data_IF_903259970714
#
_entry.id   IF_903259970714
#
_cell.length_a   1.000
_cell.length_b   1.000
_cell.length_c   1.000
_cell.angle_alpha   90.00
_cell.angle_beta   90.00
_cell.angle_gamma   90.00
#
_symmetry.space_group_name_H-M   'P 1'
#
loop_
_entity.id
_entity.type
_entity.pdbx_description
1 polymer ?
#
# COMPACT_ATOMS: atom_id res chain seq x y z
N UNK A 1 -26.28 -2.30 16.14
CA UNK A 1 -25.44 -3.29 16.82
C UNK A 1 -24.36 -4.32 16.23
N UNK A 2 -24.68 -4.56 15.56
CA UNK A 2 -23.80 -5.46 14.67
C UNK A 2 -22.59 -4.85 14.21
N UNK A 3 -22.25 -3.96 13.32
CA UNK A 3 -21.49 -2.71 13.06
C UNK A 3 -21.02 -2.58 13.82
N UNK A 4 -21.15 -2.39 15.40
CA UNK A 4 -20.51 -2.10 16.54
C UNK A 4 -19.39 -3.18 17.02
N UNK A 5 -20.03 -4.03 17.19
CA UNK A 5 -19.54 -5.48 16.98
C UNK A 5 -18.69 -5.70 16.06
N UNK A 6 -18.42 -5.91 14.68
CA UNK A 6 -17.50 -6.08 14.35
C UNK A 6 -16.44 -5.32 14.32
N UNK A 7 -16.84 -4.00 14.55
CA UNK A 7 -15.37 -2.27 14.62
C UNK A 7 -14.46 -3.03 16.22
N UNK A 8 -15.43 -3.45 17.17
CA UNK A 8 -15.12 -3.96 18.26
C UNK A 8 -14.10 -5.23 17.98
N UNK A 9 -14.71 -6.28 17.34
CA UNK A 9 -13.87 -7.53 16.85
C UNK A 9 -12.56 -7.20 16.48
N UNK A 10 -12.90 -6.08 14.88
CA UNK A 10 -11.72 -5.80 14.44
C UNK A 10 -10.49 -4.66 15.59
N UNK A 11 -10.76 -4.37 16.51
CA UNK A 11 -10.27 -3.23 17.48
C UNK A 11 -9.31 -4.29 18.38
N UNK A 12 -9.88 -5.58 18.54
CA UNK A 12 -9.55 -6.32 19.99
C UNK A 12 -8.57 -6.97 18.83
N UNK A 13 -8.89 -7.61 17.92
CA UNK A 13 -7.78 -8.70 17.12
C UNK A 13 -6.60 -7.86 16.43
N UNK A 14 -6.80 -6.55 16.15
CA UNK A 14 -6.03 -5.71 15.79
C UNK A 14 -4.70 -5.29 17.39
N UNK A 15 -5.39 -4.77 18.49
CA UNK A 15 -4.96 -5.18 19.83
C UNK A 15 -3.88 -6.33 19.89
N UNK A 16 -4.25 -7.30 20.00
CA UNK A 16 -4.24 -8.53 20.15
C UNK A 16 -2.79 -8.88 19.19
N UNK A 17 -3.04 -9.29 17.71
CA UNK A 17 -1.82 -9.47 17.11
C UNK A 17 -0.55 -8.59 17.44
N UNK A 18 -1.01 -6.90 17.67
CA UNK A 18 0.36 -6.36 18.01
C UNK A 18 0.59 -6.81 18.85
N UNK A 19 0.01 -6.69 20.22
CA UNK A 19 0.26 -7.36 21.55
C UNK A 19 1.33 -8.59 21.34
N UNK A 20 1.08 -9.43 20.52
CA UNK A 20 1.72 -10.82 20.66
C UNK A 20 2.62 -10.87 19.77
N UNK A 21 3.12 -9.31 18.56
CA UNK A 21 4.02 -8.98 17.95
C UNK A 21 5.03 -8.74 18.93
N UNK A 22 4.62 -7.67 19.74
CA UNK A 22 5.40 -7.15 20.78
C UNK A 22 6.35 -8.24 21.71
N UNK A 23 5.71 -9.21 21.77
CA UNK A 23 6.30 -10.63 22.87
C UNK A 23 7.15 -10.98 22.17
N UNK A 24 7.16 -11.12 20.64
CA UNK A 24 7.99 -11.93 19.50
C UNK A 24 8.99 -10.85 19.03
N UNK A 25 8.82 -9.33 18.99
CA UNK A 25 9.83 -9.30 18.48
C UNK A 25 11.12 -8.71 19.14
N UNK A 26 10.59 -8.52 20.29
CA UNK A 26 12.68 -9.03 20.77
C UNK A 26 13.84 -9.67 20.44
N UNK A 27 13.54 -10.74 19.95
CA UNK A 27 13.97 -12.15 19.22
C UNK A 27 15.01 -11.30 17.98
N UNK A 28 14.64 -10.19 17.23
CA UNK A 28 15.15 -9.42 16.31
C UNK A 28 16.05 -8.45 16.64
N UNK A 29 16.19 -8.38 18.20
CA UNK A 29 18.06 -8.12 18.92
C UNK A 29 18.85 -8.77 18.37
N UNK A 30 18.79 -10.11 18.51
CA UNK A 30 20.18 -11.05 18.52
C UNK A 30 20.07 -11.92 17.35
N UNK A 31 21.08 -11.72 16.43
CA UNK A 31 21.25 -12.09 15.23
C UNK A 31 20.71 -13.60 14.74
N UNK A 32 20.88 -14.56 15.76
CA UNK A 32 20.35 -16.08 15.29
C UNK A 32 18.82 -16.25 15.56
N UNK A 33 18.29 -14.85 15.97
CA UNK A 33 17.02 -15.28 16.17
C UNK A 33 16.47 -14.18 15.38
N UNK A 34 16.73 -13.42 14.95
CA UNK A 34 16.06 -12.61 13.80
C UNK A 34 14.99 -13.00 12.79
N UNK A 35 15.53 -13.72 12.19
CA UNK A 35 14.79 -14.43 10.93
C UNK A 35 13.11 -14.97 11.33
N UNK A 36 13.73 -15.59 12.83
CA UNK A 36 12.73 -16.69 13.37
C UNK A 36 11.58 -15.06 14.21
N UNK A 37 12.04 -13.97 14.36
CA UNK A 37 11.25 -13.15 15.19
C UNK A 37 10.53 -12.30 14.38
N UNK A 38 11.13 -12.16 12.58
CA UNK A 38 10.31 -12.15 11.45
C UNK A 38 9.10 -12.98 11.22
N UNK A 39 9.25 -14.41 10.78
CA UNK A 39 8.49 -15.19 10.96
C UNK A 39 7.35 -15.40 11.30
N UNK A 40 7.50 -15.09 13.00
CA UNK A 40 7.01 -14.97 13.90
C UNK A 40 5.68 -13.95 13.85
N UNK A 41 6.47 -12.73 13.61
CA UNK A 41 5.55 -11.49 13.38
C UNK A 41 4.60 -10.85 12.06
N UNK A 42 5.33 -12.10 11.38
CA UNK A 42 4.76 -12.38 9.84
C UNK A 42 3.90 -13.14 10.23
N UNK A 43 3.75 -14.31 10.51
CA UNK A 43 2.60 -15.04 11.33
C UNK A 43 1.47 -14.50 11.14
N UNK A 44 2.07 -14.02 12.82
CA UNK A 44 1.09 -13.05 13.18
C UNK A 44 0.08 -11.87 12.92
N UNK A 45 0.77 -11.26 11.69
CA UNK A 45 0.43 -10.31 11.12
C UNK A 45 -0.60 -11.05 9.52
N UNK A 46 -0.40 -12.07 9.42
CA UNK A 46 -1.20 -13.14 8.45
C UNK A 46 -2.43 -13.70 8.95
N UNK A 47 -2.24 -13.94 9.81
CA UNK A 47 -3.62 -14.43 10.87
C UNK A 47 -4.64 -13.23 11.19
N UNK A 48 -4.24 -12.13 11.33
CA UNK A 48 -4.53 -10.50 11.35
C UNK A 48 -5.81 -10.24 10.20
N UNK A 49 -4.89 -10.36 9.35
CA UNK A 49 -5.08 -10.27 8.13
C UNK A 49 -5.98 -11.11 7.21
N UNK A 50 -5.82 -12.50 7.28
CA UNK A 50 -7.15 -13.48 7.18
C UNK A 50 -8.81 -13.18 8.20
N UNK A 51 -7.80 -12.80 9.21
CA UNK A 51 -9.14 -12.58 9.85
C UNK A 51 -10.14 -11.38 9.72
N UNK A 52 -9.38 -9.82 9.35
CA UNK A 52 -10.00 -8.66 8.78
C UNK A 52 -10.33 -8.96 7.57
N UNK A 53 -10.20 -9.84 6.20
CA UNK A 53 -11.06 -10.43 5.32
C UNK A 53 -12.14 -11.68 5.34
N UNK A 54 -11.93 -12.18 6.41
CA UNK A 54 -12.91 -12.51 6.88
C UNK A 54 -14.32 -11.75 7.44
N UNK A 55 -13.91 -11.15 8.11
CA UNK A 55 -14.92 -10.28 8.62
C UNK A 55 -15.52 -9.15 7.90
N UNK A 56 -15.06 -8.62 6.48
CA UNK A 56 -15.63 -8.40 5.29
C UNK A 56 -16.57 -8.63 4.54
N UNK A 57 -16.56 -10.52 5.01
CA UNK A 57 -17.27 -11.20 3.74
C UNK A 57 -18.17 -10.82 5.00
N UNK A 58 -18.69 -11.00 6.33
CA UNK A 58 -19.78 -10.34 6.68
C UNK A 58 -20.15 -8.77 6.50
N UNK A 59 -19.69 -8.11 5.92
CA UNK A 59 -20.15 -6.84 5.64
C UNK A 59 -21.16 -7.26 4.62
N UNK A 60 -22.47 -6.40 4.18
CA UNK A 60 -23.04 -6.16 3.11
C UNK A 60 -22.47 -5.19 2.27
N UNK A 61 -21.35 -5.47 1.53
CA UNK A 61 -20.94 -4.72 0.77
C UNK A 61 -20.81 -5.70 -0.60
N UNK A 62 -20.87 -4.67 -1.60
CA UNK A 62 -20.98 -6.03 -3.36
C UNK A 62 -19.01 -5.51 -3.27
N UNK A 63 -18.34 -7.21 -3.78
CA UNK A 63 -17.15 -6.74 -4.20
C UNK A 63 -17.21 -7.20 -5.78
N UNK A 64 -16.49 -5.60 -6.16
CA UNK A 64 -16.15 -6.18 -7.64
C UNK A 64 -14.93 -6.39 -8.13
N UNK A 65 -14.11 -7.28 -7.72
CA UNK A 65 -12.58 -7.72 -8.87
C UNK A 65 -12.57 -8.15 -10.25
N UNK A 66 -12.02 -7.42 -10.91
CA UNK A 66 -11.42 -7.46 -12.48
C UNK A 66 -10.09 -7.33 -12.25
N UNK A 67 -9.29 -8.22 -13.51
CA UNK A 67 -7.94 -8.01 -14.16
C UNK A 67 -6.92 -9.03 -13.42
N UNK A 68 -6.27 -9.33 -12.88
CA UNK A 68 -5.09 -10.27 -13.23
C UNK A 68 -5.20 -10.79 -11.19
N UNK A 69 -5.02 -12.24 -11.56
CA UNK A 69 -4.94 -12.53 -9.91
C UNK A 69 -3.38 -12.68 -9.86
N UNK A 70 -3.17 -12.34 -8.26
CA UNK A 70 -1.79 -12.32 -8.27
C UNK A 70 -1.55 -13.20 -7.62
N UNK A 71 -0.05 -14.11 -7.68
CA UNK A 71 0.58 -15.21 -6.68
C UNK A 71 1.18 -14.31 -5.39
N UNK A 72 -0.11 -15.03 -4.48
CA UNK A 72 0.36 -14.86 -3.17
C UNK A 72 1.50 -14.85 -2.59
N UNK A 73 2.71 -15.39 -3.15
CA UNK A 73 3.68 -15.57 -2.53
C UNK A 73 5.13 -14.51 -3.49
N UNK A 74 4.41 -13.55 -3.98
CA UNK A 74 5.44 -12.81 -4.97
C UNK A 74 5.56 -11.51 -4.36
N UNK A 75 7.12 -11.19 -4.78
CA UNK A 75 7.27 -9.65 -4.76
C UNK A 75 7.00 -8.25 -5.47
N UNK A 76 6.02 -7.93 -5.39
CA UNK A 76 5.61 -6.71 -5.88
C UNK A 76 5.60 -5.13 -5.42
N UNK A 77 5.63 -4.40 -6.63
CA UNK A 77 5.66 -2.96 -6.36
C UNK A 77 4.10 -2.65 -6.54
N UNK A 78 3.46 -2.66 -5.78
CA UNK A 78 1.79 -1.99 -5.30
C UNK A 78 1.80 -0.38 -6.05
N UNK A 79 0.90 0.06 -7.24
CA UNK A 79 0.82 1.46 -7.55
C UNK A 79 -0.33 1.77 -7.49
N UNK A 80 -1.38 2.62 -6.34
CA UNK A 80 -2.66 2.29 -6.52
C UNK A 80 -2.81 3.96 -5.68
N UNK A 81 -4.17 3.99 -6.33
CA UNK A 81 -4.98 5.43 -5.87
C UNK A 81 -5.12 5.86 -4.35
N UNK A 82 -5.48 6.97 -3.84
CA UNK A 82 -5.58 7.02 -2.86
C UNK A 82 -6.50 8.15 -2.03
N UNK A 83 -7.56 7.08 -1.78
CA UNK A 83 -9.26 7.48 -1.56
C UNK A 83 -9.39 7.60 0.13
N UNK A 84 -9.08 6.63 0.86
CA UNK A 84 -9.64 6.50 2.29
C UNK A 84 -8.38 5.55 3.15
N UNK A 85 -8.53 5.00 4.78
CA UNK A 85 -8.06 4.12 4.94
C UNK A 85 -8.39 2.92 4.58
N UNK A 86 -9.52 2.84 3.93
CA UNK A 86 -10.17 1.62 4.10
C UNK A 86 -9.48 0.76 2.51
N UNK A 87 -8.91 2.15 1.66
CA UNK A 87 -7.65 1.33 0.48
C UNK A 87 -6.89 -0.12 0.92
N UNK A 88 -6.19 0.49 2.10
CA UNK A 88 -5.75 -0.86 2.64
C UNK A 88 -5.72 -1.87 3.13
N UNK A 89 -7.15 -2.10 3.42
CA UNK A 89 -8.36 -3.39 3.44
C UNK A 89 -8.70 -3.81 2.33
N UNK A 90 -8.68 -3.06 1.17
CA UNK A 90 -8.63 -3.27 -0.38
C UNK A 90 -7.67 -3.97 -0.93
N UNK A 91 -6.57 -3.38 -0.97
CA UNK A 91 -5.62 -4.38 -1.33
C UNK A 91 -4.71 -5.63 -0.77
N UNK A 92 -5.42 -5.79 0.26
CA UNK A 92 -4.74 -6.84 1.63
C UNK A 92 -6.02 -7.99 1.17
N UNK A 93 -6.87 -7.59 0.85
CA UNK A 93 -8.11 -8.34 -0.38
C UNK A 93 -7.96 -8.94 -1.64
N UNK A 94 -7.07 -7.93 -2.12
CA UNK A 94 -6.58 -8.29 -3.81
C UNK A 94 -5.60 -9.36 -3.44
N UNK A 95 -4.92 -9.10 -2.22
CA UNK A 95 -3.52 -9.91 -2.63
C UNK A 95 -3.60 -11.51 -1.58
N UNK A 96 -5.00 -11.74 -1.21
CA UNK A 96 -5.75 -12.42 -0.62
C UNK A 96 -4.67 -13.48 0.23
N UNK A 97 -4.92 -14.86 0.75
CA UNK A 97 -4.53 -15.41 2.00
C UNK A 97 -3.49 -16.02 1.30
N UNK A 98 -2.33 -16.02 2.51
CA UNK A 98 -0.71 -16.59 2.39
C UNK A 98 0.45 -15.18 2.05
N UNK A 99 -0.37 -14.37 1.55
CA UNK A 99 0.65 -13.19 1.29
C UNK A 99 1.19 -12.25 2.32
N UNK A 100 2.58 -12.17 2.49
CA UNK A 100 3.01 -10.74 3.18
C UNK A 100 2.15 -10.10 3.23
N UNK A 101 2.32 -9.10 4.73
CA UNK A 101 1.90 -7.83 4.88
C UNK A 101 2.26 -7.10 3.96
N UNK A 102 1.42 -6.30 3.36
CA UNK A 102 2.06 -5.04 2.25
C UNK A 102 2.58 -3.73 3.22
N UNK A 103 3.77 -3.91 2.73
CA UNK A 103 4.49 -2.56 3.68
C UNK A 103 4.53 -1.25 2.73
N UNK A 104 4.06 -0.17 3.56
CA UNK A 104 4.60 1.30 2.97
C UNK A 104 4.99 2.15 3.69
N UNK A 105 5.46 3.03 3.07
CA UNK A 105 6.27 4.39 3.66
C UNK A 105 5.93 4.90 4.17
N UNK A 106 5.86 4.14 5.67
CA UNK A 106 5.61 4.92 6.69
C UNK A 106 5.98 6.16 6.66
N UNK A 107 4.96 7.13 7.50
CA UNK A 107 4.92 8.33 8.30
C UNK A 107 5.90 8.27 9.10
N UNK A 108 6.92 8.86 9.48
CA UNK A 108 7.57 9.03 10.79
C UNK A 108 6.91 9.76 12.03
N UNK A 109 6.17 10.26 12.23
CA UNK A 109 4.73 10.87 13.07
C UNK A 109 3.97 9.55 13.84
N UNK A 110 3.81 8.44 12.84
CA UNK A 110 3.49 6.87 13.73
C UNK A 110 4.33 5.89 14.45
N UNK A 111 5.72 6.70 14.24
CA UNK A 111 5.98 5.91 15.34
C UNK A 111 5.91 6.00 16.70
N UNK A 112 5.00 7.19 17.01
CA UNK A 112 4.70 7.78 18.29
C UNK A 112 3.54 7.00 18.62
N UNK A 113 2.80 5.96 18.09
CA UNK A 113 1.75 5.30 18.15
C UNK A 113 1.91 3.96 19.17
N UNK A 114 1.27 4.10 19.89
CA UNK A 114 1.25 2.47 20.71
C UNK A 114 1.68 1.57 19.48
N UNK A 115 2.85 0.42 19.59
CA UNK A 115 2.22 -1.25 19.15
C UNK A 115 2.80 -0.42 17.88
N UNK A 116 2.51 0.51 16.93
CA UNK A 116 2.78 0.73 15.62
C UNK A 116 4.43 0.52 15.24
N UNK A 117 5.32 1.39 16.17
CA UNK A 117 6.48 1.11 16.11
C UNK A 117 7.32 -0.29 15.89
N UNK A 118 6.90 -0.91 16.99
CA UNK A 118 7.32 -2.41 17.15
C UNK A 118 6.68 -2.75 15.63
N UNK A 119 5.21 -3.21 15.58
CA UNK A 119 5.07 -3.71 14.29
C UNK A 119 5.88 -3.53 13.14
N UNK A 120 6.26 -2.14 12.89
CA UNK A 120 6.43 -1.81 11.97
C UNK A 120 8.07 -1.88 11.59
N UNK A 121 8.80 -1.83 13.02
CA UNK A 121 10.67 -2.40 13.25
C UNK A 121 10.52 -4.06 12.85
N UNK A 122 9.30 -4.52 13.63
CA UNK A 122 9.08 -6.06 13.16
C UNK A 122 9.26 -6.83 12.21
N UNK A 123 8.29 -5.94 11.64
CA UNK A 123 8.19 -6.41 10.00
C UNK A 123 8.60 -5.39 8.92
N UNK A 124 9.76 -4.87 9.19
CA UNK A 124 10.37 -4.66 8.21
C UNK A 124 9.45 -3.20 7.33
N UNK A 125 8.72 -2.35 7.99
CA UNK A 125 8.06 -1.41 7.10
C UNK A 125 9.62 -0.18 7.35
N UNK A 126 9.71 0.56 6.00
CA UNK A 126 10.26 1.72 5.87
C UNK A 126 9.37 3.06 6.25
N UNK A 127 10.49 3.86 7.28
CA UNK A 127 9.81 4.79 7.92
C UNK A 127 10.56 6.35 7.60
N UNK A 128 9.26 6.92 7.24
CA UNK A 128 9.97 8.44 6.46
C UNK A 128 10.20 9.38 6.91
N UNK A 129 11.65 9.95 7.30
CA UNK A 129 11.31 11.76 7.89
C UNK A 129 10.84 12.35 6.94
N UNK A 130 10.92 12.16 5.01
CA UNK A 130 10.98 13.15 4.72
C UNK A 130 11.16 14.73 4.67
N UNK A 131 12.05 15.01 4.73
CA UNK A 131 13.23 15.79 4.99
C UNK A 131 12.61 17.26 3.45
N UNK A 132 12.59 18.63 4.09
CA UNK A 132 12.46 19.45 3.39
C UNK A 132 13.77 19.85 2.84
N UNK A 133 13.44 21.01 1.75
CA UNK A 133 14.76 20.94 0.96
C UNK A 133 15.59 22.10 1.78
N UNK A 134 14.42 22.80 2.96
CA UNK A 134 15.56 23.65 3.90
C UNK A 134 16.35 22.89 4.89
N UNK A 135 15.72 21.86 5.16
CA UNK A 135 16.57 20.91 6.20
C UNK A 135 17.79 20.20 5.37
N UNK A 136 17.63 19.76 4.05
CA UNK A 136 18.60 19.30 3.63
C UNK A 136 19.87 20.47 3.54
N UNK A 137 19.16 21.65 2.83
CA UNK A 137 20.34 23.12 2.75
C UNK A 137 20.92 22.85 4.10
N UNK A 138 20.43 22.74 4.96
CA UNK A 138 20.99 23.06 6.74
C UNK A 138 22.49 21.90 7.14
N UNK A 139 21.81 20.89 6.75
CA UNK A 139 22.46 19.55 6.83
C UNK A 139 22.54 18.59 5.99
N UNK A 140 23.67 18.41 4.67
CA UNK A 140 23.53 18.32 2.98
C UNK A 140 23.61 16.67 3.87
N UNK A 141 24.10 15.88 4.33
CA UNK A 141 24.61 14.90 4.89
C UNK A 141 23.21 14.04 4.99
N UNK A 142 22.12 14.48 5.36
CA UNK A 142 20.75 13.80 5.95
C UNK A 142 19.80 14.01 4.02
N UNK A 143 20.14 14.51 2.96
CA UNK A 143 19.44 14.08 1.47
C UNK A 143 19.66 12.45 1.16
N UNK A 144 20.19 11.94 1.39
CA UNK A 144 20.36 10.46 1.24
C UNK A 144 19.51 9.53 2.04
N UNK A 145 19.38 10.24 3.36
CA UNK A 145 19.05 9.42 4.68
C UNK A 145 17.86 8.49 4.75
N UNK A 146 17.03 8.75 3.91
CA UNK A 146 15.48 8.32 3.89
C UNK A 146 15.51 7.31 2.74
N UNK A 147 16.45 7.15 2.05
CA UNK A 147 16.69 6.46 1.26
C UNK A 147 17.72 5.24 1.15
N UNK A 148 18.73 5.65 2.15
CA UNK A 148 19.67 4.49 2.66
C UNK A 148 18.56 3.72 3.64
N UNK A 149 18.07 4.24 4.33
CA UNK A 149 17.62 3.45 6.06
C UNK A 149 16.23 2.71 4.71
N UNK A 150 15.35 3.49 3.87
CA UNK A 150 14.57 2.64 3.07
C UNK A 150 15.02 1.12 2.62
N UNK A 151 16.17 1.46 1.85
CA UNK A 151 17.12 0.44 1.10
C UNK A 151 17.36 -0.56 1.74
N UNK A 152 17.92 -0.12 3.21
CA UNK A 152 18.60 -1.11 4.05
C UNK A 152 16.91 -2.11 4.86
N UNK A 153 16.13 -1.54 5.08
CA UNK A 153 14.85 -2.04 5.39
C UNK A 153 14.50 -3.26 4.59
N UNK A 154 13.94 -2.73 3.56
CA UNK A 154 13.78 -3.74 2.44
C UNK A 154 14.36 -4.92 1.91
N UNK A 155 15.95 -4.50 1.96
CA UNK A 155 17.12 -5.51 1.34
C UNK A 155 16.66 -6.83 2.43
N UNK A 156 16.27 -6.47 3.84
CA UNK A 156 16.28 -7.76 4.57
C UNK A 156 15.14 -9.00 4.34
N UNK A 157 16.13 -10.09 4.53
CA UNK A 157 15.34 -11.17 4.57
C UNK A 157 15.15 -11.19 2.59
N UNK A 158 15.83 -11.25 1.62
CA UNK A 158 15.69 -11.39 0.32
C UNK A 158 15.24 -12.59 0.30
N UNK A 159 15.39 -13.75 0.50
CA UNK A 159 14.56 -14.94 0.30
C UNK A 159 13.03 -14.76 0.64
N UNK A 160 12.36 -13.84 1.48
CA UNK A 160 10.90 -13.83 1.74
C UNK A 160 10.06 -13.06 0.97
N UNK A 161 8.89 -12.93 0.39
CA UNK A 161 8.49 -12.39 -0.69
C UNK A 161 7.98 -11.00 0.16
N UNK A 162 7.66 -9.83 -0.58
CA UNK A 162 7.90 -8.57 -0.23
C UNK A 162 6.62 -7.69 -0.91
N UNK A 163 6.06 -7.03 -0.51
CA UNK A 163 5.11 -6.46 -1.33
C UNK A 163 5.21 -4.77 -0.71
N UNK A 164 5.18 -3.76 -1.38
CA UNK A 164 5.40 -2.40 -1.17
C UNK A 164 4.56 -1.60 -1.75
N UNK A 165 3.50 -1.31 -0.78
CA UNK A 165 2.38 -0.61 -1.67
C UNK A 165 2.97 0.97 -1.72
N UNK A 166 2.74 1.50 -2.71
CA UNK A 166 2.60 2.87 -3.12
C UNK A 166 1.75 3.60 -3.40
N UNK A 167 1.16 4.20 -2.98
CA UNK A 167 -0.15 5.31 -3.13
C UNK A 167 0.45 6.73 -3.75
N UNK A 168 0.89 7.05 -4.87
CA UNK A 168 1.79 7.74 -5.30
C UNK A 168 1.30 9.31 -5.30
N UNK A 169 0.12 9.69 -5.17
CA UNK A 169 -0.81 10.84 -4.49
C UNK A 169 -0.37 11.20 -3.12
N UNK A 170 0.46 10.51 -2.40
CA UNK A 170 1.36 10.91 -1.15
C UNK A 170 -0.06 11.74 -0.34
N UNK A 171 -0.83 11.51 -0.62
CA UNK A 171 -2.20 12.14 0.57
C UNK A 171 -3.84 11.09 -0.16
N UNK A 172 -4.46 11.08 0.28
CA UNK A 172 -5.85 11.21 0.26
C UNK A 172 -6.38 12.09 -0.89
N UNK A 173 -7.12 11.55 -1.78
CA UNK A 173 -7.56 12.35 -2.62
C UNK A 173 -8.87 13.35 -2.01
N UNK A 174 -9.14 14.51 -2.12
CA UNK A 174 -10.47 15.08 -2.04
C UNK A 174 -10.47 16.14 -3.05
N UNK A 175 -12.00 16.68 -3.32
CA UNK A 175 -12.34 17.67 -4.02
C UNK A 175 -11.06 19.10 -3.67
N UNK A 176 -10.79 19.46 -3.09
CA UNK A 176 -10.66 20.60 -2.44
C UNK A 176 -9.06 20.44 -2.76
N UNK A 177 -8.34 19.52 -2.48
CA UNK A 177 -6.83 18.96 -2.89
C UNK A 177 -6.91 18.80 -4.24
N UNK A 178 -7.68 18.39 -4.95
CA UNK A 178 -7.48 18.15 -6.75
C UNK A 178 -7.58 19.50 -7.28
N UNK A 179 -8.46 20.57 -6.66
CA UNK A 179 -8.83 21.80 -7.17
C UNK A 179 -7.79 22.78 -7.13
N UNK A 180 -6.93 22.52 -5.90
CA UNK A 180 -6.05 23.18 -5.50
C UNK A 180 -4.25 23.10 -6.02
N UNK A 181 -4.38 21.84 -6.28
CA UNK A 181 -3.27 20.53 -6.66
C UNK A 181 -3.50 20.77 -8.55
N UNK A 182 -4.08 21.39 -8.94
CA UNK A 182 -5.45 21.50 -10.47
C UNK A 182 -4.62 20.49 -11.27
N UNK A 183 -5.41 19.27 -10.67
CA UNK A 183 -4.84 17.63 -11.38
C UNK A 183 -5.69 17.87 -12.40
N UNK A 184 -4.69 16.94 -13.68
CA UNK A 184 -5.48 17.35 -14.81
C UNK A 184 -6.25 16.07 -14.91
N UNK A 185 -6.45 14.87 -14.28
CA UNK A 185 -7.27 14.05 -13.98
C UNK A 185 -8.56 14.45 -13.55
N UNK A 186 -9.54 13.51 -13.94
CA UNK A 186 -10.80 13.31 -13.32
C UNK A 186 -11.25 13.55 -11.57
N UNK A 187 -10.83 11.88 -11.35
CA UNK A 187 -11.06 11.29 -10.06
C UNK A 187 -9.61 11.12 -9.22
N UNK A 188 -8.44 11.83 -10.27
CA UNK A 188 -6.91 11.38 -9.19
C UNK A 188 -6.59 12.30 -9.17
N UNK A 189 -5.28 12.77 -7.79
CA UNK A 189 -4.46 14.01 -7.49
C UNK A 189 -3.32 14.00 -9.02
N UNK A 190 -2.58 14.56 -8.86
CA UNK A 190 -0.99 14.23 -9.42
C UNK A 190 -0.51 12.94 -9.36
N UNK A 191 0.15 11.92 -9.89
CA UNK A 191 1.42 10.97 -8.65
C UNK A 191 2.44 12.12 -8.78
N UNK A 192 3.40 11.55 -7.64
CA UNK A 192 4.71 11.63 -6.98
C UNK A 192 5.45 10.31 -7.43
N UNK A 193 6.65 10.72 -7.91
CA UNK A 193 7.76 9.90 -8.53
C UNK A 193 8.75 9.33 -7.23
N UNK A 194 8.88 10.16 -6.42
CA UNK A 194 9.92 9.58 -5.62
C UNK A 194 10.00 8.62 -4.55
N UNK A 195 8.22 7.88 -4.40
CA UNK A 195 8.23 6.82 -3.73
C UNK A 195 8.46 5.54 -4.37
N UNK A 196 7.47 5.35 -5.47
CA UNK A 196 7.49 4.88 -6.64
C UNK A 196 8.90 4.06 -7.35
N UNK A 197 9.80 5.25 -7.46
CA UNK A 197 11.37 5.31 -7.63
C UNK A 197 12.05 4.80 -6.79
N UNK A 198 11.86 5.02 -5.48
CA UNK A 198 12.51 4.34 -4.12
C UNK A 198 12.05 3.08 -4.12
N UNK A 199 11.06 2.34 -4.06
CA UNK A 199 10.84 0.91 -3.92
C UNK A 199 11.27 0.55 -5.76
N UNK A 200 10.68 1.00 -6.60
CA UNK A 200 11.40 -0.08 -7.81
C UNK A 200 13.03 -0.13 -7.80
N UNK A 201 13.68 0.78 -6.95
CA UNK A 201 15.16 0.53 -6.82
C UNK A 201 15.69 0.00 -5.52
N UNK A 202 14.69 -0.52 -4.15
CA UNK A 202 14.63 -1.34 -4.02
C UNK A 202 14.99 -2.84 -3.81
N UNK A 203 13.66 -2.97 -5.26
CA UNK A 203 12.91 -4.12 -5.07
C UNK A 203 13.68 -4.62 -6.46
N UNK A 204 14.79 -3.95 -7.28
CA UNK A 204 14.88 -4.26 -8.60
C UNK A 204 15.30 -5.44 -9.22
N UNK A 205 16.16 -6.03 -8.48
CA UNK A 205 16.36 -7.64 -8.82
C UNK A 205 15.61 -8.52 -8.16
N UNK A 206 14.59 -8.52 -7.64
CA UNK A 206 13.79 -9.58 -7.02
C UNK A 206 12.25 -9.25 -6.96
N UNK A 207 11.89 -8.27 -7.76
CA UNK A 207 10.59 -7.82 -8.07
C UNK A 207 9.81 -8.95 -9.25
N UNK A 208 8.79 -9.24 -9.07
CA UNK A 208 7.77 -10.40 -9.80
C UNK A 208 7.09 -9.81 -10.58
N UNK A 209 6.79 -8.29 -10.48
CA UNK A 209 5.82 -7.46 -10.99
C UNK A 209 5.35 -6.01 -10.42
N UNK A 210 4.86 -5.48 -11.38
CA UNK A 210 4.80 -3.71 -10.88
C UNK A 210 3.43 -4.10 -11.01
N UNK A 211 2.10 -4.05 -9.86
CA UNK A 211 1.01 -4.20 -10.21
C UNK A 211 0.25 -2.42 -9.83
N UNK A 212 -0.25 -2.54 -11.35
CA UNK A 212 -1.12 -1.08 -10.78
C UNK A 212 -2.90 -1.25 -10.22
N UNK A 213 -3.26 -1.34 -8.91
CA UNK A 213 -3.94 -1.03 -8.47
C UNK A 213 -5.00 0.00 -8.66
N UNK A 214 -6.19 -0.30 -9.08
CA UNK A 214 -7.15 1.06 -9.48
C UNK A 214 -8.41 0.81 -8.60
N UNK A 215 -8.89 1.97 -7.42
CA UNK A 215 -9.78 1.52 -6.41
C UNK A 215 -10.85 2.39 -6.80
N UNK A 216 -12.29 1.84 -6.78
CA UNK A 216 -13.56 2.88 -7.06
C UNK A 216 -14.42 2.65 -6.06
N UNK A 217 -14.86 3.61 -5.46
CA UNK A 217 -16.20 3.26 -4.77
C UNK A 217 -17.44 4.42 -4.69
N UNK A 218 -18.21 4.16 -5.65
CA UNK A 218 -19.37 4.59 -6.04
C UNK A 218 -20.53 5.47 -5.44
N UNK A 219 -20.26 6.60 -4.94
CA UNK A 219 -21.03 7.10 -4.60
C UNK A 219 -21.19 6.90 -2.79
N UNK A 220 -19.84 6.61 -2.21
CA UNK A 220 -20.11 6.32 -0.88
C UNK A 220 -19.00 7.54 0.32
N UNK A 221 -19.57 7.51 1.45
CA UNK A 221 -18.40 8.03 2.77
C UNK A 221 -17.58 7.23 2.46
N UNK A 222 -16.00 7.20 2.30
CA UNK A 222 -15.43 6.18 2.59
C UNK A 222 -15.26 6.58 4.28
N UNK A 223 -14.57 5.19 5.08
CA UNK A 223 -14.52 5.25 6.25
C UNK A 223 -14.22 3.84 6.79
N UNK A 224 -13.66 3.38 7.62
CA UNK A 224 -13.99 2.15 8.39
C UNK A 224 -14.80 2.30 9.31
N UNK A 225 -15.75 2.69 9.67
CA UNK A 225 -16.82 2.63 10.11
C UNK A 225 -17.91 2.34 9.29
N UNK A 226 -17.84 3.27 8.43
CA UNK A 226 -18.76 3.07 6.86
C UNK A 226 -18.69 2.07 6.26
N UNK A 227 -17.82 1.52 6.19
CA UNK A 227 -17.26 0.30 5.87
C UNK A 227 -17.47 -0.83 6.34
N UNK A 228 -17.77 -1.12 7.77
CA UNK A 228 -17.83 -2.00 8.64
C UNK A 228 -19.55 -1.90 8.63
N UNK A 229 -20.33 -0.61 9.16
CA UNK A 229 -21.70 -0.53 9.16
C UNK A 229 -22.32 -0.86 7.88
N UNK A 230 -21.93 -1.47 6.53
CA UNK A 230 -22.38 -1.40 5.24
C UNK A 230 -23.01 -0.55 4.46
N UNK A 231 -22.44 0.81 4.85
CA UNK A 231 -22.59 2.09 4.44
C UNK A 231 -21.90 2.72 2.84
N UNK A 232 -20.51 1.50 2.48
CA UNK A 232 -20.39 1.24 1.30
C UNK A 232 -20.73 0.32 0.59
N UNK A 233 -21.56 0.34 -0.24
CA UNK A 233 -22.43 -0.54 -0.93
C UNK A 233 -21.95 -1.24 -2.03
N UNK A 234 -20.97 -0.71 -2.56
CA UNK A 234 -19.85 -1.48 -3.87
C UNK A 234 -18.35 -0.86 -3.76
N UNK A 235 -17.60 -1.64 -3.73
CA UNK A 235 -16.26 -1.42 -3.42
C UNK A 235 -15.73 -2.44 -5.07
N UNK A 236 -15.19 -1.41 -6.11
CA UNK A 236 -14.82 -2.00 -6.98
C UNK A 236 -13.23 -1.94 -7.02
N UNK A 237 -12.85 -2.96 -8.01
CA UNK A 237 -10.83 -3.29 -7.55
C UNK A 237 -11.07 -3.64 -8.88
N UNK A 238 -10.02 -2.37 -9.80
CA UNK A 238 -9.59 -3.58 -11.09
C UNK A 238 -7.29 -3.54 -10.60
N UNK A 239 -7.10 -4.89 -11.04
CA UNK A 239 -5.62 -5.23 -11.01
C UNK A 239 -5.22 -5.38 -12.15
N UNK A 240 -4.32 -4.51 -12.65
CA UNK A 240 -3.20 -4.89 -13.62
C UNK A 240 -1.95 -4.76 -13.78
N UNK A 241 -1.52 -6.20 -14.05
CA UNK A 241 0.12 -6.28 -13.91
C UNK A 241 1.15 -5.52 -15.32
N UNK A 242 1.49 -4.70 -14.46
CA UNK A 242 2.61 -3.54 -15.55
C UNK A 242 3.87 -4.02 -16.18
N UNK A 243 4.42 -4.01 -17.17
CA UNK A 243 5.70 -3.90 -17.60
C UNK A 243 6.32 -2.62 -17.08
N UNK A 244 7.49 -3.02 -17.00
CA UNK A 244 8.43 -1.79 -16.86
C UNK A 244 8.58 -1.08 -18.00
N UNK A 245 9.06 -0.10 -18.89
CA UNK A 245 9.08 -0.28 -20.00
C UNK A 245 10.50 0.18 -20.37
N UNK A 246 11.13 -0.59 -21.48
CA UNK A 246 12.39 -0.70 -22.00
C UNK A 246 13.17 0.73 -21.88
N UNK A 247 14.25 0.73 -21.12
CA UNK A 247 14.68 2.18 -21.40
C UNK A 247 14.49 3.24 -20.16
N UNK A 248 14.03 2.61 -19.61
CA UNK A 248 13.47 3.52 -18.17
C UNK A 248 14.11 2.87 -17.28
N UNK A 249 15.02 4.07 -16.58
CA UNK A 249 16.42 4.22 -15.65
C UNK A 249 15.25 3.95 -14.45
N UNK A 250 15.59 2.40 -13.92
CA UNK A 250 15.10 2.39 -12.59
C UNK A 250 15.27 3.22 -11.18
N UNK A 251 16.30 4.28 -11.05
CA UNK A 251 16.98 5.51 -10.50
C UNK A 251 18.08 6.24 -11.40
N UNK A 252 16.37 7.62 -11.42
CA UNK A 252 17.03 8.38 -12.46
C UNK A 252 18.16 9.48 -11.85
N UNK A 253 19.25 9.73 -12.74
CA UNK A 253 20.27 10.65 -12.20
C UNK A 253 20.22 11.50 -13.12
N UNK A 254 19.61 11.71 -14.44
CA UNK A 254 19.80 13.07 -15.17
C UNK A 254 18.18 12.88 -15.21
N UNK A 255 18.04 14.57 -15.57
CA UNK A 255 16.82 15.13 -16.15
C UNK A 255 16.05 14.78 -16.81
N UNK A 256 16.66 13.94 -17.74
CA UNK A 256 16.30 13.35 -18.92
C UNK A 256 15.38 11.95 -18.64
N UNK A 257 16.09 11.21 -17.69
CA UNK A 257 15.44 9.94 -17.28
C UNK A 257 14.48 10.53 -16.47
N UNK A 258 14.33 11.38 -15.58
CA UNK A 258 13.30 11.84 -14.21
C UNK A 258 12.11 12.19 -15.19
N UNK A 259 12.67 13.08 -16.16
CA UNK A 259 11.28 13.26 -17.06
C UNK A 259 10.96 12.13 -17.87
N UNK A 260 11.23 11.12 -18.22
CA UNK A 260 10.91 10.14 -18.34
C UNK A 260 9.98 9.30 -17.62
N UNK A 261 10.48 8.76 -16.38
CA UNK A 261 9.81 8.28 -14.86
C UNK A 261 8.31 8.69 -15.34
N UNK A 262 8.67 10.37 -15.15
CA UNK A 262 7.50 10.63 -15.00
C UNK A 262 6.49 10.93 -16.14
N UNK A 263 6.62 10.66 -17.13
CA UNK A 263 6.06 10.45 -18.05
C UNK A 263 5.25 9.09 -17.93
N UNK A 264 6.47 7.97 -17.82
CA UNK A 264 5.51 6.65 -17.43
C UNK A 264 4.77 6.58 -16.56
N UNK A 265 4.82 7.39 -15.08
CA UNK A 265 3.95 7.54 -14.08
C UNK A 265 2.54 8.16 -14.36
N UNK A 266 2.75 9.44 -15.55
CA UNK A 266 1.54 9.80 -15.45
C UNK A 266 0.65 9.14 -16.80
N UNK A 267 1.57 8.27 -17.53
CA UNK A 267 0.86 7.25 -18.19
C UNK A 267 -0.35 6.44 -17.71
N UNK A 268 0.35 5.64 -16.93
CA UNK A 268 -0.67 5.05 -15.92
C UNK A 268 -1.06 5.51 -14.88
N UNK A 269 -1.24 6.81 -14.62
CA UNK A 269 -2.57 7.33 -14.10
C UNK A 269 -3.48 7.97 -15.23
N UNK A 270 -2.97 8.19 -16.23
CA UNK A 270 -4.02 8.50 -17.30
C UNK A 270 -5.16 7.25 -17.31
N UNK A 271 -4.01 6.03 -17.43
CA UNK A 271 -4.86 5.16 -18.18
C UNK A 271 -6.18 4.36 -16.82
N UNK A 272 -5.35 4.66 -14.96
CA UNK A 272 -6.18 4.75 -13.81
C UNK A 272 -7.58 5.53 -13.67
N UNK A 273 -7.16 6.99 -14.10
CA UNK A 273 -8.36 7.87 -14.46
C UNK A 273 -9.49 7.28 -15.22
N UNK A 274 -9.05 6.71 -16.26
CA UNK A 274 -10.17 6.49 -18.09
C UNK A 274 -10.97 5.22 -17.42
N UNK A 275 -10.22 4.15 -16.46
CA UNK A 275 -10.51 2.53 -15.83
C UNK A 275 -11.47 3.54 -14.87
N UNK A 276 -11.43 4.19 -13.86
CA UNK A 276 -12.40 4.75 -12.90
C UNK A 276 -13.42 5.23 -13.15
N UNK A 277 -13.17 5.86 -14.53
CA UNK A 277 -14.64 6.63 -15.14
C UNK A 277 -15.32 4.94 -15.42
N UNK A 278 -14.83 4.53 -16.09
CA UNK A 278 -15.20 3.44 -16.18
C UNK A 278 -16.36 2.43 -15.36
N UNK A 279 -15.03 2.09 -14.63
CA UNK A 279 -16.13 1.53 -13.73
C UNK A 279 -17.46 1.97 -12.78
N UNK A 280 -17.24 3.33 -12.66
CA UNK A 280 -18.03 4.13 -11.54
C UNK A 280 -19.67 3.91 -13.10
N UNK A 281 -19.17 4.04 -14.23
CA UNK A 281 -20.54 4.70 -15.32
C UNK A 281 -20.82 3.67 -16.14
N UNK A 282 -19.93 2.48 -16.27
CA UNK A 282 -20.32 1.15 -16.71
C UNK A 282 -20.96 -0.36 -16.28
N UNK A 283 -21.86 -0.54 -16.54
CA UNK A 283 -22.19 -1.88 -16.43
C UNK A 283 -20.92 -2.72 -16.24
N UNK A 284 -20.85 -3.15 -14.80
CA UNK A 284 -19.36 -4.49 -14.86
C UNK A 284 -19.51 -5.77 -15.71
N UNK A 285 -18.83 -5.84 -16.77
CA UNK A 285 -18.68 -7.19 -17.42
C UNK A 285 -18.25 -8.32 -16.58
N UNK A 286 -18.99 -9.28 -17.32
CA UNK A 286 -19.66 -10.42 -16.46
C UNK A 286 -18.16 -11.28 -15.83
N UNK A 287 -17.05 -10.86 -15.55
CA UNK A 287 -15.63 -11.85 -15.00
C UNK A 287 -15.66 -11.07 -13.64
N UNK A 288 -16.35 -11.46 -12.86
CA UNK A 288 -15.79 -10.73 -11.31
C UNK A 288 -16.10 -11.74 -10.66
N UNK A 289 -15.15 -11.43 -9.50
CA UNK A 289 -14.89 -12.84 -8.62
C UNK A 289 -15.47 -11.88 -7.14
N UNK A 290 -16.70 -12.34 -6.87
CA UNK A 290 -16.68 -11.77 -5.28
C UNK A 290 -16.50 -12.23 -4.56
N UNK A 291 -16.26 -11.68 -3.00
CA UNK A 291 -15.44 -11.91 -1.65
C UNK A 291 -16.75 -12.97 -0.82
#
# INVERSE_FOLDING_TARGET
MISILRLFFLAVATFLGGLLITFVSPLKLFPPTEKLSYQLSAGIAGVWADFMRWLLTTVKTEYVITGDKLDPKGTYLILANHQSWIDIMMVMVVLGKGTTLPRFFMKWELVYMPVINICAWALDFPIMRRYTQEDIKDRPEIKNRDFDYAHEVLSRNPDQACVVVNYAEGTRFTPAKHKKNRSPYKHLLKPKVGGPQLALDCLRNRLDGIIDITLAYPGAKLGVWQLLAGQVPKVMIHVETIELPEGLEKTPETLAELKAFRGWMNSIWAKKDARIEQMINGTPASDHTSL
#
